data_IF_172151019130
#
_entry.id   IF_172151019130
#
_cell.length_a   1.000
_cell.length_b   1.000
_cell.length_c   1.000
_cell.angle_alpha   90.00
_cell.angle_beta   90.00
_cell.angle_gamma   90.00
#
_symmetry.space_group_name_H-M   'P 1'
#
loop_
_entity.id
_entity.type
_entity.pdbx_description
1 polymer ?
#
# COMPACT_ATOMS: atom_id res chain seq x y z
N UNK A 1 -47.58 18.67 2.87
CA UNK A 1 -46.93 16.81 2.75
C UNK A 1 -46.14 16.93 1.49
N UNK A 2 -46.53 17.15 0.22
CA UNK A 2 -45.47 16.94 -1.02
C UNK A 2 -44.16 17.81 -0.86
N UNK A 3 -43.77 18.96 -0.40
CA UNK A 3 -42.71 19.30 -0.20
C UNK A 3 -41.37 18.76 0.72
N UNK A 4 -42.03 18.37 2.28
CA UNK A 4 -41.65 17.25 2.55
C UNK A 4 -41.18 15.90 1.95
N UNK A 5 -41.63 15.50 1.11
CA UNK A 5 -41.73 14.02 0.15
C UNK A 5 -40.28 14.30 -0.94
N UNK A 6 -40.35 15.77 -1.23
CA UNK A 6 -39.36 16.02 -2.12
C UNK A 6 -38.31 16.40 -1.41
N UNK A 7 -38.25 17.17 -0.52
CA UNK A 7 -36.89 17.15 0.40
C UNK A 7 -36.32 15.85 1.07
N UNK A 8 -37.29 14.87 0.94
CA UNK A 8 -36.48 13.51 1.54
C UNK A 8 -36.27 12.98 0.83
N UNK A 9 -36.97 12.63 -0.63
CA UNK A 9 -35.89 12.06 -2.00
C UNK A 9 -34.66 12.87 -2.39
N UNK A 10 -34.84 14.35 -2.45
CA UNK A 10 -33.04 14.96 -3.12
C UNK A 10 -32.18 14.66 -1.63
N UNK A 11 -32.80 14.82 -0.37
CA UNK A 11 -31.45 14.12 0.97
C UNK A 11 -31.22 12.72 0.37
N UNK A 12 -32.15 11.69 -0.09
CA UNK A 12 -32.20 10.03 -0.23
C UNK A 12 -31.04 10.56 -1.49
N UNK A 13 -30.75 11.04 -2.62
CA UNK A 13 -30.50 10.84 -3.53
C UNK A 13 -28.80 11.69 -3.49
N UNK A 14 -29.03 12.55 -2.97
CA UNK A 14 -27.53 13.56 -2.41
C UNK A 14 -26.76 12.76 -1.62
N UNK A 15 -27.35 12.02 -0.82
CA UNK A 15 -26.27 11.03 0.59
C UNK A 15 -26.05 9.67 -0.48
N UNK A 16 -26.75 9.09 -1.79
CA UNK A 16 -26.14 8.10 -2.45
C UNK A 16 -25.18 8.59 -3.43
N UNK A 17 -25.52 9.49 -4.02
CA UNK A 17 -24.39 10.26 -4.71
C UNK A 17 -22.86 10.99 -4.26
N UNK A 18 -23.45 11.38 -3.23
CA UNK A 18 -21.89 11.91 -2.22
C UNK A 18 -21.21 10.44 -1.53
N UNK A 19 -21.62 9.40 -1.68
CA UNK A 19 -21.33 8.33 -1.03
C UNK A 19 -20.60 7.50 -1.65
N UNK A 20 -21.58 7.51 -3.22
CA UNK A 20 -20.63 6.66 -4.15
C UNK A 20 -19.44 7.76 -4.90
N UNK A 21 -19.47 8.54 -4.86
CA UNK A 21 -18.37 9.63 -5.08
C UNK A 21 -17.22 9.70 -4.24
N UNK A 22 -17.68 9.53 -3.10
CA UNK A 22 -15.81 9.12 -1.88
C UNK A 22 -15.68 7.99 -1.98
N UNK A 23 -16.51 7.20 -2.05
CA UNK A 23 -15.63 5.64 -2.50
C UNK A 23 -14.97 5.30 -3.75
N UNK A 24 -15.11 6.25 -4.67
CA UNK A 24 -14.68 6.04 -6.22
C UNK A 24 -13.34 7.25 -5.72
N UNK A 25 -13.35 8.04 -4.60
CA UNK A 25 -12.15 8.47 -4.71
C UNK A 25 -11.49 7.86 -4.14
N UNK A 26 -11.51 6.98 -2.82
CA UNK A 26 -10.80 5.94 -1.61
C UNK A 26 -10.42 5.10 -2.84
N UNK A 27 -10.87 4.49 -4.23
CA UNK A 27 -9.89 3.71 -4.88
C UNK A 27 -9.71 4.18 -5.75
N UNK A 28 -9.18 5.78 -6.43
CA UNK A 28 -8.57 6.29 -6.90
C UNK A 28 -7.19 6.74 -5.98
N UNK A 29 -7.09 6.71 -4.77
CA UNK A 29 -5.53 7.29 -4.06
C UNK A 29 -4.98 6.07 -3.54
N UNK A 30 -5.28 4.57 -4.06
CA UNK A 30 -4.27 3.48 -3.94
C UNK A 30 -3.68 3.93 -4.72
N UNK A 31 -2.26 4.76 -4.18
CA UNK A 31 -1.23 4.25 -4.91
C UNK A 31 -0.11 3.17 -4.13
N UNK A 32 0.32 2.28 -5.28
CA UNK A 32 1.08 1.41 -4.60
C UNK A 32 2.32 1.82 -3.68
N UNK A 33 2.92 3.19 -3.73
CA UNK A 33 3.39 3.83 -2.31
C UNK A 33 3.29 4.21 -1.35
N UNK A 34 1.30 3.22 -0.73
CA UNK A 34 1.13 4.13 0.25
C UNK A 34 1.11 5.35 0.61
N UNK A 35 0.15 5.39 2.06
CA UNK A 35 -0.18 6.91 2.86
C UNK A 35 1.39 7.52 3.22
N UNK A 36 1.54 8.75 2.73
CA UNK A 36 2.66 9.41 3.61
C UNK A 36 2.81 9.15 5.17
N UNK A 37 3.85 8.60 5.36
CA UNK A 37 4.63 7.79 6.36
C UNK A 37 4.46 6.99 6.79
N UNK A 38 3.77 5.84 5.62
CA UNK A 38 3.98 4.50 5.46
C UNK A 38 5.27 4.22 4.56
N UNK A 39 5.50 2.91 5.34
CA UNK A 39 7.07 2.14 3.96
C UNK A 39 6.35 1.74 2.93
N UNK A 40 4.93 2.16 2.47
CA UNK A 40 4.63 1.82 1.13
C UNK A 40 4.20 -0.04 1.29
N UNK A 41 4.57 -0.22 -0.46
CA UNK A 41 4.33 -1.64 -0.46
C UNK A 41 5.10 -2.22 0.36
N UNK A 42 5.58 -3.14 1.30
CA UNK A 42 6.94 -3.75 1.23
C UNK A 42 6.85 -5.28 0.36
N UNK A 43 7.66 -5.45 -0.44
CA UNK A 43 7.71 -6.77 -1.35
C UNK A 43 9.15 -7.80 -0.67
N UNK A 44 8.80 -8.99 -0.66
CA UNK A 44 9.82 -10.30 -0.67
C UNK A 44 11.49 -9.90 -0.92
N UNK A 45 12.04 -9.97 -0.67
CA UNK A 45 13.62 -9.72 -1.67
C UNK A 45 13.70 -10.97 -2.21
N UNK A 46 15.06 -10.72 -2.97
CA UNK A 46 15.60 -11.72 -3.72
C UNK A 46 15.37 -11.35 -5.27
N UNK A 47 15.70 -11.89 -6.32
CA UNK A 47 16.42 -11.89 -7.57
C UNK A 47 14.95 -11.29 -8.27
N UNK A 48 13.99 -12.26 -7.65
CA UNK A 48 12.64 -12.28 -8.96
C UNK A 48 11.63 -10.48 -8.54
N UNK A 49 11.62 -10.35 -7.34
CA UNK A 49 11.34 -8.76 -7.01
C UNK A 49 12.23 -7.68 -7.22
N UNK A 50 13.26 -8.07 -7.79
CA UNK A 50 14.10 -6.79 -8.25
C UNK A 50 14.61 -7.06 -9.43
N UNK A 51 13.88 -8.17 -10.16
CA UNK A 51 14.10 -8.48 -11.58
C UNK A 51 15.66 -8.42 -12.36
N UNK A 52 16.26 -9.05 -11.12
CA UNK A 52 18.06 -9.40 -11.39
C UNK A 52 17.66 -10.87 -11.82
N UNK A 53 18.63 -11.36 -12.82
CA UNK A 53 19.14 -12.55 -13.24
C UNK A 53 19.86 -13.02 -11.58
N UNK A 54 18.72 -14.50 -11.46
CA UNK A 54 19.65 -15.11 -10.04
C UNK A 54 20.82 -15.58 -10.04
N UNK A 55 21.60 -16.04 -11.66
CA UNK A 55 23.18 -16.11 -11.46
C UNK A 55 24.02 -14.87 -10.83
N UNK A 56 23.17 -13.49 -11.09
CA UNK A 56 23.94 -12.24 -11.04
C UNK A 56 23.76 -11.97 -9.22
N UNK A 57 22.82 -12.72 -8.91
CA UNK A 57 22.69 -12.47 -7.07
C UNK A 57 23.52 -13.05 -6.40
N UNK A 58 24.17 -12.59 -5.17
CA UNK A 58 24.63 -13.03 -4.29
C UNK A 58 24.17 -12.58 -2.84
N UNK A 59 24.65 -13.68 -2.19
CA UNK A 59 24.28 -12.98 -0.62
C UNK A 59 24.75 -11.74 0.32
N UNK A 60 25.39 -11.09 -0.40
CA UNK A 60 25.18 -9.79 0.08
C UNK A 60 23.98 -8.83 -0.32
N UNK A 61 23.91 -8.90 -1.96
CA UNK A 61 22.84 -8.20 -2.33
C UNK A 61 21.72 -8.55 -1.73
N UNK A 62 21.12 -9.85 -1.04
CA UNK A 62 20.45 -10.22 -0.34
C UNK A 62 19.56 -9.55 1.17
N UNK A 63 21.25 -9.77 1.82
CA UNK A 63 21.19 -8.76 3.02
C UNK A 63 20.82 -7.31 2.88
N UNK A 64 21.33 -6.71 1.69
CA UNK A 64 21.31 -5.79 1.63
C UNK A 64 19.62 -5.24 1.08
N UNK A 65 18.94 -6.22 0.56
CA UNK A 65 17.99 -6.06 0.24
C UNK A 65 16.52 -5.91 1.35
N UNK A 66 17.15 -6.99 2.03
CA UNK A 66 16.49 -7.89 3.76
C UNK A 66 16.54 -6.61 4.43
N UNK A 67 17.69 -5.54 4.26
CA UNK A 67 17.38 -4.50 5.60
C UNK A 67 16.90 -3.29 5.50
N UNK A 68 16.17 -3.21 3.64
CA UNK A 68 14.83 -2.46 3.95
C UNK A 68 13.41 -2.78 3.65
N UNK A 69 12.49 -2.34 4.66
CA UNK A 69 12.64 -0.81 5.19
C UNK A 69 12.77 -0.52 5.96
N UNK A 70 13.05 -1.67 7.43
CA UNK A 70 13.46 -2.11 8.74
C UNK A 70 15.43 -1.90 8.50
N UNK A 71 15.48 -0.91 9.37
CA UNK A 71 17.51 -0.76 9.90
C UNK A 71 17.55 -2.30 10.39
N UNK A 72 16.76 -3.63 10.69
CA UNK A 72 17.07 -4.07 11.61
C UNK A 72 18.38 -5.42 10.85
N UNK A 73 19.00 -5.47 11.44
CA UNK A 73 20.41 -6.46 10.55
C UNK A 73 19.80 -7.65 9.97
N UNK A 74 20.37 -8.40 9.16
CA UNK A 74 20.11 -9.54 8.39
C UNK A 74 19.52 -10.52 9.20
N UNK A 75 19.25 -11.18 8.76
CA UNK A 75 18.39 -12.56 9.75
C UNK A 75 19.53 -13.69 10.09
N UNK A 76 20.59 -13.63 8.96
CA UNK A 76 21.89 -14.50 9.13
C UNK A 76 23.11 -13.67 10.34
N UNK A 77 22.46 -12.93 10.75
CA UNK A 77 23.53 -12.14 11.75
C UNK A 77 23.36 -12.85 13.00
N UNK A 78 24.19 -14.32 13.45
CA UNK A 78 24.74 -14.74 14.68
C UNK A 78 25.88 -14.05 15.29
N UNK A 79 25.34 -12.85 16.31
CA UNK A 79 25.61 -12.33 17.27
C UNK A 79 27.40 -12.81 17.30
N UNK A 80 28.49 -12.04 17.38
CA UNK A 80 29.44 -12.71 17.58
C UNK A 80 29.74 -12.87 19.54
N UNK A 81 30.02 -14.12 19.31
CA UNK A 81 29.99 -14.53 21.03
C UNK A 81 31.77 -14.84 21.26
#
# INVERSE_FOLDING_TARGET
>A
MKGLLKLAFLGGLGTVAWRSWKERQARRDIDDRGSVGSSGIVRDAGPEEQHIDARDWDMVDEQVDESFPASDPPGNYRGVA
#
